data_IF_421122101658
#
_entry.id   IF_421122101658
#
_cell.length_a   1.000
_cell.length_b   1.000
_cell.length_c   1.000
_cell.angle_alpha   90.00
_cell.angle_beta   90.00
_cell.angle_gamma   90.00
#
_symmetry.space_group_name_H-M   'P 1'
#
loop_
_entity.id
_entity.type
_entity.pdbx_description
1 polymer ?
#
# COMPACT_ATOMS: atom_id res chain seq x y z
N UNK A 1 15.88 27.13 -9.32
CA UNK A 1 14.45 26.06 -9.18
C UNK A 1 13.59 26.80 -7.97
N UNK A 2 12.24 26.85 -8.27
CA UNK A 2 11.19 27.18 -7.40
C UNK A 2 10.91 25.68 -6.59
N UNK A 3 10.97 26.46 -5.47
CA UNK A 3 11.09 25.44 -4.11
C UNK A 3 9.90 24.47 -4.45
N UNK A 4 8.34 25.80 -4.25
CA UNK A 4 6.62 25.13 -4.76
C UNK A 4 6.99 24.31 -5.64
N UNK A 5 7.82 24.38 -6.87
CA UNK A 5 7.62 23.57 -8.26
C UNK A 5 8.07 22.14 -7.55
N UNK A 6 9.38 22.28 -6.63
CA UNK A 6 9.78 20.59 -6.29
C UNK A 6 8.77 20.14 -5.57
N UNK A 7 8.40 20.97 -4.50
CA UNK A 7 7.75 19.73 -3.39
C UNK A 7 6.15 19.11 -3.76
N UNK A 8 5.72 20.14 -5.05
CA UNK A 8 4.79 19.78 -5.78
C UNK A 8 5.00 18.55 -6.95
N UNK A 9 6.16 18.70 -7.56
CA UNK A 9 6.81 17.35 -8.44
C UNK A 9 6.35 16.26 -7.23
N UNK A 10 7.18 16.31 -5.99
CA UNK A 10 7.32 14.90 -5.27
C UNK A 10 5.26 14.44 -4.46
N UNK A 11 4.54 15.59 -4.87
CA UNK A 11 3.29 15.39 -3.77
C UNK A 11 2.73 14.47 -5.52
N UNK A 12 3.00 15.28 -7.04
CA UNK A 12 2.42 14.42 -7.97
C UNK A 12 2.90 12.80 -7.84
N UNK A 13 4.46 12.73 -8.04
CA UNK A 13 4.98 11.35 -7.92
C UNK A 13 4.65 10.75 -7.10
N UNK A 14 4.01 11.02 -5.59
CA UNK A 14 3.63 9.89 -4.60
C UNK A 14 2.04 9.67 -5.47
N UNK A 15 1.09 10.52 -5.89
CA UNK A 15 0.20 9.86 -6.25
C UNK A 15 -0.35 9.41 -7.42
N UNK A 16 0.66 9.64 -8.62
CA UNK A 16 1.01 8.41 -9.61
C UNK A 16 1.62 7.22 -8.92
N UNK A 17 2.49 6.79 -8.04
CA UNK A 17 3.26 5.48 -7.58
C UNK A 17 1.75 4.90 -7.06
N UNK A 18 0.78 5.66 -6.16
CA UNK A 18 -0.12 5.26 -5.58
C UNK A 18 -1.17 4.39 -6.77
N UNK A 19 -1.47 5.34 -7.42
CA UNK A 19 -2.89 5.12 -8.57
C UNK A 19 -2.19 4.28 -9.58
N UNK A 20 -0.77 4.11 -9.56
CA UNK A 20 -0.48 2.89 -10.48
C UNK A 20 -0.26 1.31 -9.95
N UNK A 21 -0.24 1.61 -8.42
CA UNK A 21 -0.17 0.70 -7.17
C UNK A 21 1.46 -0.24 -7.61
N UNK A 22 2.14 0.50 -7.66
CA UNK A 22 3.42 0.49 -7.81
C UNK A 22 4.16 0.59 -6.45
N UNK A 23 4.15 -0.36 -5.43
CA UNK A 23 4.23 -0.40 -4.40
C UNK A 23 5.87 0.13 -3.75
N UNK A 24 7.11 -0.55 -4.78
CA UNK A 24 8.03 -0.05 -4.91
C UNK A 24 8.79 1.28 -5.16
N UNK A 25 8.26 1.77 -5.76
CA UNK A 25 8.37 3.26 -6.01
C UNK A 25 7.73 4.05 -4.96
N UNK A 26 6.23 3.85 -4.62
CA UNK A 26 5.92 4.71 -3.53
C UNK A 26 6.40 4.44 -2.76
N UNK A 27 7.28 3.10 -1.87
CA UNK A 27 8.43 3.15 -0.65
C UNK A 27 9.72 3.88 -0.62
N UNK A 28 9.65 3.83 -2.24
CA UNK A 28 11.11 4.31 -2.27
C UNK A 28 11.25 5.99 -2.38
N UNK A 29 9.87 6.63 -2.95
CA UNK A 29 9.44 7.77 -2.92
C UNK A 29 9.49 8.36 -1.41
N UNK A 30 8.64 7.42 -0.79
CA UNK A 30 8.46 7.92 0.86
C UNK A 30 9.22 8.23 1.73
N UNK A 31 10.36 7.08 1.54
CA UNK A 31 11.47 7.29 2.33
C UNK A 31 13.14 8.28 2.00
N UNK A 32 12.67 8.61 0.95
CA UNK A 32 13.60 10.00 0.22
C UNK A 32 13.20 11.49 0.56
N UNK A 33 11.24 10.99 1.14
CA UNK A 33 10.61 12.51 1.77
C UNK A 33 11.49 13.53 2.26
N UNK A 34 11.49 12.84 3.44
CA UNK A 34 12.51 13.80 4.99
C UNK A 34 13.39 13.91 4.54
N UNK A 35 14.44 13.65 3.82
CA UNK A 35 15.72 13.97 3.48
C UNK A 35 15.72 15.00 2.27
N UNK A 36 14.98 15.21 1.44
CA UNK A 36 14.81 16.18 0.23
C UNK A 36 13.71 17.10 0.76
N UNK A 37 12.98 17.09 1.56
CA UNK A 37 12.28 18.30 2.02
C UNK A 37 13.42 18.95 3.04
N UNK A 38 14.00 18.43 4.07
CA UNK A 38 15.03 18.90 4.93
C UNK A 38 16.26 19.93 4.02
N UNK A 39 16.43 18.81 3.03
CA UNK A 39 17.37 19.70 1.81
C UNK A 39 16.64 20.83 1.02
N UNK A 40 15.58 20.80 1.06
CA UNK A 40 14.98 21.92 0.09
C UNK A 40 14.91 23.26 1.58
N UNK A 41 14.21 22.89 2.27
CA UNK A 41 14.35 24.04 3.63
C UNK A 41 15.35 24.60 3.95
N UNK A 42 16.55 23.95 3.34
CA UNK A 42 18.26 24.81 3.70
C UNK A 42 17.79 25.53 4.76
N UNK A 43 17.33 25.59 6.35
CA UNK A 43 17.41 25.65 7.00
C UNK A 43 16.37 27.03 7.23
N UNK A 44 15.54 27.62 6.13
CA UNK A 44 14.90 28.89 5.83
C UNK A 44 13.50 28.82 6.19
N UNK A 45 12.82 29.39 6.68
CA UNK A 45 11.17 29.62 7.25
C UNK A 45 10.30 29.51 5.91
N UNK A 46 9.54 28.69 5.59
CA UNK A 46 8.61 28.01 4.61
C UNK A 46 7.91 29.72 4.22
N UNK A 47 7.55 30.07 3.54
CA UNK A 47 6.77 31.07 2.87
C UNK A 47 5.22 30.52 2.85
N UNK A 48 4.22 31.17 2.80
CA UNK A 48 3.16 31.09 2.42
C UNK A 48 2.67 29.73 1.20
N UNK A 49 3.28 30.30 0.15
CA UNK A 49 3.15 29.79 -1.31
C UNK A 49 3.92 28.02 -1.13
N UNK A 50 4.73 28.41 -0.57
CA UNK A 50 5.58 26.71 0.07
C UNK A 50 4.78 25.89 1.29
N UNK A 51 4.21 26.41 2.25
CA UNK A 51 3.47 26.24 3.24
C UNK A 51 2.43 25.43 2.31
N UNK A 52 1.50 25.97 1.38
CA UNK A 52 0.63 25.70 0.41
C UNK A 52 0.69 24.09 -0.19
N UNK A 53 2.09 24.60 -0.61
CA UNK A 53 3.01 23.27 -1.65
C UNK A 53 2.91 21.77 -0.56
N UNK A 54 3.60 22.18 0.55
CA UNK A 54 3.72 21.26 1.35
C UNK A 54 2.59 20.75 2.12
N UNK A 55 1.50 21.28 2.34
CA UNK A 55 -0.08 20.83 2.53
C UNK A 55 -0.48 19.98 1.74
N UNK A 56 -0.46 20.40 0.72
CA UNK A 56 -0.35 19.23 -1.19
C UNK A 56 -0.07 18.09 -0.72
N UNK A 57 1.79 17.81 -0.67
CA UNK A 57 2.18 17.23 -0.44
C UNK A 57 1.70 16.10 0.69
N UNK A 58 1.70 16.47 1.95
CA UNK A 58 0.04 15.94 2.83
C UNK A 58 -0.72 15.00 2.77
N UNK A 59 -1.45 15.93 1.81
CA UNK A 59 -2.67 15.49 1.98
C UNK A 59 -2.17 13.95 0.43
N UNK A 60 -1.37 14.06 -0.28
CA UNK A 60 -0.96 13.15 -1.06
C UNK A 60 -0.17 11.92 -0.60
N UNK A 61 0.40 12.39 0.64
CA UNK A 61 1.04 11.32 1.28
C UNK A 61 0.20 10.56 2.19
N UNK A 62 -1.09 11.01 2.76
CA UNK A 62 -2.29 10.71 3.60
C UNK A 62 -3.18 9.11 2.53
N UNK A 63 -3.01 10.21 1.32
CA UNK A 63 -4.21 9.29 -0.12
C UNK A 63 -2.89 7.61 -0.28
N UNK A 64 -1.58 7.91 -0.28
CA UNK A 64 -0.89 6.85 -0.88
C UNK A 64 -1.24 5.83 0.59
N UNK A 65 -1.00 6.37 1.66
CA UNK A 65 -1.40 5.33 3.00
C UNK A 65 -2.88 4.84 2.81
N UNK A 66 -3.86 5.38 2.81
CA UNK A 66 -4.83 4.87 2.35
C UNK A 66 -5.26 3.87 1.49
N UNK A 67 -4.16 4.19 -0.03
CA UNK A 67 -4.68 2.93 -0.87
C UNK A 67 -3.53 1.91 -0.77
N UNK A 68 -2.53 1.79 0.38
CA UNK A 68 -1.55 1.21 0.41
C UNK A 68 -2.40 -0.11 1.38
N UNK A 69 -3.04 0.57 2.49
CA UNK A 69 -3.86 -0.02 3.71
C UNK A 69 -5.26 -0.72 2.90
N UNK A 70 -5.33 -0.26 1.49
CA UNK A 70 -6.42 -0.53 1.20
C UNK A 70 -6.66 -2.10 0.29
N UNK A 71 -5.27 -1.99 -0.12
CA UNK A 71 -5.07 -3.00 -0.86
C UNK A 71 -4.26 -4.31 0.03
N UNK A 72 -3.21 -3.95 0.90
CA UNK A 72 -3.26 -4.87 1.94
C UNK A 72 -4.43 -5.62 2.41
N UNK A 73 -5.62 -5.09 3.21
CA UNK A 73 -6.68 -5.36 3.39
C UNK A 73 -7.30 -6.57 2.13
N UNK A 74 -7.18 -6.00 1.16
CA UNK A 74 -7.93 -6.98 -0.28
C UNK A 74 -6.96 -8.39 -0.31
N UNK A 75 -5.71 -7.87 -0.05
CA UNK A 75 -4.55 -9.28 -0.05
C UNK A 75 -4.86 -10.07 1.21
N UNK A 76 -5.48 -9.70 2.59
CA UNK A 76 -5.82 -10.18 4.07
C UNK A 76 -6.84 -11.05 2.95
N UNK A 77 -8.31 -10.46 2.82
CA UNK A 77 -9.13 -10.86 2.21
C UNK A 77 -8.80 -12.30 1.50
N UNK A 78 -8.10 -12.32 0.74
CA UNK A 78 -8.08 -13.05 -0.84
C UNK A 78 -6.80 -14.28 -0.23
N UNK A 79 -6.02 -14.09 1.22
CA UNK A 79 -5.57 -15.27 1.81
C UNK A 79 -6.43 -16.10 2.66
N UNK A 80 -7.72 -15.20 2.92
CA UNK A 80 -8.29 -15.84 4.18
C UNK A 80 -9.56 -16.60 3.45
N UNK A 81 -10.15 -16.16 1.90
CA UNK A 81 -10.72 -17.03 1.35
C UNK A 81 -9.92 -18.37 0.63
N UNK A 82 -8.51 -18.56 0.37
CA UNK A 82 -7.89 -19.32 0.06
C UNK A 82 -6.82 -20.30 1.18
N UNK A 83 -7.30 -20.08 2.47
CA UNK A 83 -7.25 -20.93 3.28
C UNK A 83 -8.39 -21.60 3.77
N UNK A 84 -9.85 -20.73 3.53
CA UNK A 84 -10.97 -21.27 4.08
C UNK A 84 -11.22 -22.54 2.84
N UNK A 85 -10.92 -22.35 1.81
CA UNK A 85 -10.95 -23.28 0.70
C UNK A 85 -10.53 -24.61 0.66
N UNK A 86 -8.96 -24.46 1.32
CA UNK A 86 -8.07 -25.22 1.29
C UNK A 86 -8.74 -26.41 2.46
N UNK A 87 -9.49 -25.43 3.60
CA UNK A 87 -10.04 -26.29 4.66
C UNK A 87 -10.87 -27.16 4.23
N UNK A 88 -11.76 -26.49 3.43
CA UNK A 88 -13.27 -27.50 3.29
C UNK A 88 -12.67 -28.52 2.27
N UNK A 89 -11.88 -28.09 1.07
CA UNK A 89 -11.43 -29.15 0.43
C UNK A 89 -11.08 -30.21 1.12
N UNK A 90 -9.85 -30.12 2.35
CA UNK A 90 -9.26 -30.79 3.01
C UNK A 90 -10.67 -31.79 3.53
N UNK A 91 -11.40 -31.34 4.34
CA UNK A 91 -12.63 -31.58 5.12
C UNK A 91 -13.26 -32.47 3.95
N UNK A 92 -13.77 -32.07 3.12
CA UNK A 92 -14.10 -33.24 2.03
C UNK A 92 -13.81 -34.04 1.48
N UNK A 93 -12.37 -33.93 1.58
CA UNK A 93 -11.34 -35.67 0.99
C UNK A 93 -11.28 -36.38 2.06
N UNK A 94 -11.00 -35.89 3.71
CA UNK A 94 -11.60 -36.43 5.01
C UNK A 94 -12.52 -37.86 5.04
N UNK A 95 -13.55 -36.60 4.87
CA UNK A 95 -14.94 -36.99 4.97
C UNK A 95 -15.32 -38.23 3.81
N UNK A 96 -14.43 -38.20 2.79
CA UNK A 96 -14.54 -38.73 1.67
C UNK A 96 -13.94 -40.20 1.64
N UNK A 97 -13.04 -40.76 2.70
CA UNK A 97 -12.24 -42.10 3.18
C UNK A 97 -13.73 -43.36 3.13
N UNK A 98 -13.98 -43.40 1.93
CA UNK A 98 -15.66 -44.47 2.45
C UNK A 98 -15.03 -45.66 3.21
N UNK A 99 -15.71 -46.11 5.06
CA UNK A 99 -16.24 -46.65 4.81
C UNK A 99 -15.86 -48.28 4.16
N UNK A 100 -14.70 -49.04 3.20
CA UNK A 100 -14.75 -50.04 2.31
C UNK A 100 -14.06 -51.00 2.84
N UNK A 101 -14.67 -51.54 4.38
CA UNK A 101 -14.01 -52.64 5.34
C UNK A 101 -15.41 -53.23 5.98
N UNK A 102 -16.47 -53.77 5.52
CA UNK A 102 -17.52 -54.21 5.88
C UNK A 102 -18.61 -54.70 5.41
N UNK A 103 -19.18 -55.73 4.96
CA UNK A 103 -18.92 -57.24 5.39
C UNK A 103 -19.25 -58.27 4.32
N UNK A 104 -18.52 -59.15 3.53
CA UNK A 104 -18.79 -60.73 3.33
C UNK A 104 -19.71 -61.29 4.35
N UNK A 105 -20.97 -61.48 4.12
CA UNK A 105 -21.95 -62.58 4.38
C UNK A 105 -22.99 -62.32 4.17
#
# INVERSE_FOLDING_TARGET
MDRSRSIEALATALQDAGARADWDALGRAVRELGPRLQALSAGRAWSAPERAAVARLRGAHEGAQAAAAAASAQLQARLDDMRVNKEGWMAYALAGEPDSGHNAQ
#
